data_IF_424167018880
#
_entry.id   IF_424167018880
#
_cell.length_a   1.000
_cell.length_b   1.000
_cell.length_c   1.000
_cell.angle_alpha   90.00
_cell.angle_beta   90.00
_cell.angle_gamma   90.00
#
_symmetry.space_group_name_H-M   'P 1'
#
loop_
_entity.id
_entity.type
_entity.pdbx_description
1 polymer ?
#
# COMPACT_ATOMS: atom_id res chain seq x y z
N UNK A 1 -19.57 -2.25 9.59
CA UNK A 1 -20.11 -3.03 8.64
C UNK A 1 -20.22 -4.25 8.81
N UNK A 2 -21.46 -5.87 8.52
CA UNK A 2 -21.27 -6.53 9.00
C UNK A 2 -20.64 -7.50 8.07
N UNK A 3 -20.12 -8.32 8.25
CA UNK A 3 -19.58 -9.63 7.54
C UNK A 3 -20.33 -10.89 7.93
N UNK A 4 -20.15 -11.88 7.15
CA UNK A 4 -21.14 -13.25 7.46
C UNK A 4 -20.04 -14.12 7.92
N UNK A 5 -19.87 -14.85 8.63
CA UNK A 5 -19.15 -16.01 9.21
C UNK A 5 -20.01 -17.28 9.65
N UNK A 6 -19.57 -18.23 8.80
CA UNK A 6 -20.53 -19.62 9.13
C UNK A 6 -22.17 -19.01 9.17
N UNK A 7 -22.71 -18.25 8.45
CA UNK A 7 -24.06 -17.76 8.68
C UNK A 7 -24.44 -16.77 9.44
N UNK A 8 -23.57 -16.53 10.05
CA UNK A 8 -23.86 -15.35 11.16
C UNK A 8 -23.19 -14.30 11.07
N UNK A 9 -24.15 -13.22 11.26
CA UNK A 9 -23.44 -11.59 11.32
C UNK A 9 -22.94 -11.20 12.37
N UNK A 10 -21.25 -10.20 11.54
CA UNK A 10 -20.53 -10.18 12.79
C UNK A 10 -20.84 -8.75 12.27
N UNK A 11 -21.02 -7.84 13.64
CA UNK A 11 -20.43 -6.45 12.96
C UNK A 11 -19.21 -6.07 13.57
N UNK A 12 -18.12 -5.53 12.19
CA UNK A 12 -16.63 -5.41 12.79
C UNK A 12 -16.54 -3.68 13.36
N UNK A 13 -15.85 -3.53 13.99
CA UNK A 13 -15.27 -2.29 14.71
C UNK A 13 -14.42 -1.41 13.46
N UNK A 14 -15.25 -0.44 13.41
CA UNK A 14 -14.29 0.29 12.50
C UNK A 14 -13.03 0.87 13.08
N UNK A 15 -11.81 1.12 12.49
CA UNK A 15 -10.55 1.84 13.08
C UNK A 15 -9.97 2.47 11.95
N UNK A 16 -9.71 3.75 12.85
CA UNK A 16 -8.72 4.66 12.18
C UNK A 16 -7.00 3.95 11.63
N UNK A 17 -6.35 4.90 11.44
CA UNK A 17 -4.93 4.69 11.07
C UNK A 17 -4.58 4.64 12.76
N UNK A 18 -4.56 5.57 12.99
CA UNK A 18 -4.02 6.04 14.62
C UNK A 18 -4.30 5.24 15.72
N UNK A 19 -5.37 4.38 15.78
CA UNK A 19 -6.31 3.74 17.05
C UNK A 19 -5.66 2.06 16.30
N UNK A 20 -5.34 1.60 15.05
CA UNK A 20 -4.73 0.66 14.62
C UNK A 20 -3.35 0.19 14.95
N UNK A 21 -2.44 1.46 14.85
CA UNK A 21 -1.06 1.39 15.75
C UNK A 21 -1.90 1.11 17.20
N UNK A 22 -2.48 1.67 17.53
CA UNK A 22 -2.20 1.21 19.29
C UNK A 22 -3.01 -0.03 19.21
N UNK A 23 -3.76 -0.22 18.60
CA UNK A 23 -4.12 -1.96 18.75
C UNK A 23 -2.81 -2.80 17.98
N UNK A 24 -2.20 -2.34 17.10
CA UNK A 24 -0.73 -3.55 16.90
C UNK A 24 -0.17 -3.26 18.07
N UNK A 25 0.51 -2.61 18.98
CA UNK A 25 0.96 -2.25 19.95
C UNK A 25 0.10 -3.52 21.14
N UNK A 26 -0.56 -3.79 21.41
CA UNK A 26 -1.55 -4.91 22.17
C UNK A 26 -0.51 -6.68 22.14
N UNK A 27 0.05 -6.34 20.63
CA UNK A 27 0.93 -7.84 20.55
C UNK A 27 -0.10 -9.03 20.29
N UNK A 28 -1.44 -8.50 19.75
CA UNK A 28 -2.32 -9.27 19.45
C UNK A 28 -2.73 -9.58 18.12
N UNK A 29 -3.05 -11.12 17.79
CA UNK A 29 -3.60 -11.02 16.52
C UNK A 29 -4.71 -10.31 16.03
N UNK A 30 -4.51 -9.60 14.64
CA UNK A 30 -5.39 -9.24 14.03
C UNK A 30 -5.95 -9.16 12.59
N UNK A 31 -7.10 -9.24 12.70
CA UNK A 31 -7.57 -9.54 11.05
C UNK A 31 -8.45 -8.45 10.75
N UNK A 32 -7.43 -7.55 9.79
CA UNK A 32 -7.82 -6.08 9.32
C UNK A 32 -8.71 -6.38 7.96
N UNK A 33 -10.06 -5.98 7.95
CA UNK A 33 -11.16 -5.89 6.90
C UNK A 33 -11.07 -4.44 6.14
N UNK A 34 -11.19 -4.42 4.72
CA UNK A 34 -11.01 -3.14 4.53
C UNK A 34 -11.46 -3.31 2.25
N UNK A 35 -11.45 -2.34 2.06
CA UNK A 35 -11.72 -2.28 0.52
C UNK A 35 -10.03 -2.43 -0.32
N UNK A 36 -10.30 -3.25 -1.32
CA UNK A 36 -8.70 -3.29 -1.78
C UNK A 36 -8.04 -1.99 -2.61
N UNK A 37 -6.95 -2.11 -2.70
CA UNK A 37 -6.15 -0.82 -3.15
C UNK A 37 -6.23 0.85 -2.08
N UNK A 38 -6.52 0.43 -0.76
CA UNK A 38 -7.19 0.71 0.24
C UNK A 38 -5.69 1.36 1.60
N UNK A 39 -4.83 1.10 1.15
CA UNK A 39 -3.89 0.65 2.06
C UNK A 39 -3.77 -0.30 2.78
N UNK A 40 -4.51 -0.98 3.23
CA UNK A 40 -4.11 -1.79 4.14
C UNK A 40 -3.18 -2.83 4.56
N UNK A 41 -2.07 -3.10 3.53
CA UNK A 41 -0.82 -3.80 3.39
C UNK A 41 0.67 -2.56 3.77
N UNK A 42 0.07 -1.28 3.16
CA UNK A 42 0.91 0.00 4.09
C UNK A 42 1.14 0.45 4.54
N UNK A 43 0.31 0.57 5.86
CA UNK A 43 -0.55 0.61 6.87
C UNK A 43 0.38 0.10 8.02
N UNK A 44 0.74 -1.70 7.95
CA UNK A 44 0.95 -2.49 8.27
C UNK A 44 2.90 -2.07 8.56
N UNK A 45 3.26 -1.98 7.19
CA UNK A 45 4.41 -2.03 6.44
C UNK A 45 4.89 -0.53 6.97
N UNK A 46 4.38 0.79 6.87
CA UNK A 46 4.72 1.85 8.14
C UNK A 46 4.55 1.98 8.88
N UNK A 47 4.12 1.02 9.94
CA UNK A 47 3.76 0.48 11.42
C UNK A 47 5.44 0.33 11.83
N UNK A 48 5.80 -1.33 11.03
CA UNK A 48 6.70 -1.72 11.28
C UNK A 48 7.83 -0.95 10.83
N UNK A 49 8.20 -0.11 9.88
CA UNK A 49 9.02 0.99 9.92
C UNK A 49 9.51 1.96 11.05
N UNK A 50 8.23 2.44 11.07
CA UNK A 50 8.50 3.17 12.59
C UNK A 50 8.47 2.80 13.64
N UNK A 51 8.55 1.63 13.90
CA UNK A 51 9.09 0.86 15.14
C UNK A 51 10.22 0.30 14.90
N UNK A 52 10.83 0.20 14.40
CA UNK A 52 12.07 -0.99 13.85
C UNK A 52 12.08 -2.60 13.81
N UNK A 53 10.63 -2.93 13.32
CA UNK A 53 10.25 -4.36 13.50
C UNK A 53 10.14 -4.92 11.83
N UNK A 54 10.80 -6.26 11.64
CA UNK A 54 10.91 -6.75 10.42
C UNK A 54 9.95 -7.06 10.29
N UNK A 55 9.41 -7.35 8.91
CA UNK A 55 7.58 -7.03 8.81
C UNK A 55 8.25 -8.71 7.29
N UNK A 56 7.34 -9.79 7.46
CA UNK A 56 7.68 -10.65 6.39
C UNK A 56 5.80 -10.45 6.13
N UNK A 57 5.68 -10.50 4.52
CA UNK A 57 4.80 -10.73 3.78
C UNK A 57 4.39 -12.04 3.27
N UNK A 58 3.16 -12.63 3.51
CA UNK A 58 2.68 -13.66 2.50
C UNK A 58 1.49 -13.45 1.71
N UNK A 59 1.47 -13.18 0.81
CA UNK A 59 0.39 -13.09 0.10
C UNK A 59 -0.31 -14.59 0.13
N UNK A 60 -1.59 -14.95 0.49
CA UNK A 60 -2.07 -16.31 0.14
C UNK A 60 -2.79 -16.58 -0.91
N UNK A 61 -3.18 -15.88 -1.46
CA UNK A 61 -4.12 -15.80 -3.00
C UNK A 61 -3.70 -17.13 -4.04
N UNK A 62 -2.12 -17.10 -3.62
CA UNK A 62 -1.70 -18.03 -4.75
C UNK A 62 -0.65 -19.18 -3.89
N UNK A 63 -0.73 -19.65 -2.92
CA UNK A 63 0.22 -20.19 -2.05
C UNK A 63 -0.99 -21.64 -2.18
N UNK A 64 0.09 -22.56 -2.55
CA UNK A 64 0.13 -24.10 -1.77
C UNK A 64 0.20 -24.52 -0.54
N UNK A 65 -0.88 -25.56 -0.06
CA UNK A 65 -1.07 -25.66 1.71
C UNK A 65 0.44 -26.60 1.86
N UNK A 66 1.50 -26.90 0.84
CA UNK A 66 3.02 -27.19 1.56
C UNK A 66 3.41 -25.80 1.71
N UNK A 67 3.78 -25.02 0.50
CA UNK A 67 3.97 -23.82 0.75
C UNK A 67 3.92 -22.94 2.03
N UNK A 68 2.83 -22.93 2.77
CA UNK A 68 2.60 -22.77 4.61
C UNK A 68 3.29 -23.95 5.17
N UNK A 69 2.04 -24.75 5.06
CA UNK A 69 2.72 -26.11 6.67
C UNK A 69 4.03 -26.96 6.27
N UNK A 70 4.88 -26.88 5.03
CA UNK A 70 5.66 -27.16 4.97
C UNK A 70 5.89 -28.59 4.15
N UNK A 71 6.98 -29.13 3.91
CA UNK A 71 7.23 -30.32 2.69
C UNK A 71 7.60 -31.38 4.03
N UNK A 72 7.14 -32.49 3.89
CA UNK A 72 7.06 -33.76 4.95
C UNK A 72 8.66 -34.40 4.88
N UNK A 73 9.88 -34.21 5.27
CA UNK A 73 11.18 -34.61 4.78
C UNK A 73 11.49 -35.60 5.77
N UNK A 74 11.90 -36.86 5.13
CA UNK A 74 12.28 -38.16 5.94
C UNK A 74 13.58 -38.06 6.41
N UNK A 75 13.57 -38.21 7.81
CA UNK A 75 14.82 -38.20 8.97
C UNK A 75 15.24 -39.23 8.92
N UNK A 76 16.82 -39.91 9.15
CA UNK A 76 17.64 -41.18 9.39
C UNK A 76 17.28 -41.52 10.30
N UNK A 77 16.51 -41.49 11.82
CA UNK A 77 15.83 -41.54 12.63
C UNK A 77 14.68 -42.35 12.99
N UNK A 78 13.84 -42.16 11.08
CA UNK A 78 12.32 -43.07 11.51
C UNK A 78 11.24 -42.04 11.59
N UNK A 79 11.54 -40.66 11.37
CA UNK A 79 10.36 -39.71 11.11
C UNK A 79 10.59 -38.98 10.45
N UNK A 80 9.62 -38.14 10.35
CA UNK A 80 9.84 -36.70 8.46
C UNK A 80 9.23 -35.91 9.73
N UNK A 81 10.23 -34.34 9.47
CA UNK A 81 9.84 -33.47 9.45
C UNK A 81 9.67 -32.36 8.68
N UNK A 82 8.96 -31.08 8.87
CA UNK A 82 8.70 -30.23 7.95
C UNK A 82 9.65 -29.52 7.83
N UNK A 83 10.10 -29.29 6.23
CA UNK A 83 10.87 -28.33 5.60
C UNK A 83 9.85 -26.86 5.35
N UNK A 84 10.53 -25.59 5.81
CA UNK A 84 10.06 -24.90 5.13
C UNK A 84 10.94 -24.25 4.34
N UNK A 85 10.49 -23.11 3.85
CA UNK A 85 11.19 -22.13 2.49
C UNK A 85 12.24 -21.71 3.34
N UNK A 86 13.60 -22.00 2.86
CA UNK A 86 15.07 -20.77 3.20
C UNK A 86 14.24 -19.43 3.99
N UNK A 87 13.54 -18.48 2.58
CA UNK A 87 13.55 -17.48 3.35
C UNK A 87 12.50 -16.86 4.19
N UNK A 88 12.21 -18.23 5.20
CA UNK A 88 11.11 -18.01 6.70
C UNK A 88 12.35 -17.94 7.93
N UNK A 89 13.44 -18.52 7.40
CA UNK A 89 14.20 -18.90 8.33
C UNK A 89 14.91 -18.04 9.64
N UNK A 90 14.62 -16.71 8.58
CA UNK A 90 14.92 -15.96 9.56
C UNK A 90 13.75 -15.26 11.14
N UNK A 91 13.05 -15.58 10.74
CA UNK A 91 11.44 -15.31 10.99
C UNK A 91 11.39 -16.20 12.34
N UNK A 92 12.40 -17.71 12.23
CA UNK A 92 12.27 -18.11 13.75
C UNK A 92 13.58 -18.22 14.44
N UNK A 93 13.92 -17.27 14.51
CA UNK A 93 15.10 -16.90 14.97
C UNK A 93 14.25 -16.19 16.18
N UNK A 94 15.07 -16.15 17.17
CA UNK A 94 14.27 -15.78 18.73
C UNK A 94 12.54 -15.91 18.97
N UNK A 95 12.09 -16.61 18.50
CA UNK A 95 10.92 -17.56 18.07
C UNK A 95 10.28 -16.34 17.30
N UNK A 96 10.85 -15.71 16.67
CA UNK A 96 9.89 -14.27 16.00
C UNK A 96 9.78 -13.20 16.79
N UNK A 97 10.77 -12.75 17.38
CA UNK A 97 11.27 -11.22 18.65
C UNK A 97 11.16 -10.31 17.47
N UNK A 98 10.88 -9.33 17.60
CA UNK A 98 10.58 -8.41 16.69
C UNK A 98 9.63 -8.26 15.13
N UNK A 99 9.52 -9.37 14.99
CA UNK A 99 8.43 -10.15 13.80
C UNK A 99 7.32 -9.69 13.56
N UNK A 100 6.95 -9.13 12.44
CA UNK A 100 5.42 -8.80 11.80
C UNK A 100 5.25 -9.69 10.73
N UNK A 101 4.42 -10.67 11.39
CA UNK A 101 4.02 -12.12 9.76
C UNK A 101 2.53 -11.60 9.29
N UNK A 102 2.67 -10.65 8.23
CA UNK A 102 1.74 -10.36 7.65
C UNK A 102 0.87 -11.14 6.49
N UNK A 103 -0.44 -11.73 6.86
CA UNK A 103 -0.91 -12.93 6.29
C UNK A 103 -2.09 -11.56 5.10
N UNK A 104 -1.40 -11.56 3.71
CA UNK A 104 -2.19 -10.63 2.96
C UNK A 104 -3.53 -11.75 1.42
N UNK A 105 -4.80 -11.05 2.06
CA UNK A 105 -5.72 -11.82 0.66
C UNK A 105 -5.95 -12.74 1.56
N UNK A 106 -5.83 -13.18 2.85
CA UNK A 106 -6.29 -14.44 3.46
C UNK A 106 -7.69 -15.15 3.66
N UNK A 107 -8.86 -13.98 2.65
CA UNK A 107 -10.01 -14.72 2.12
C UNK A 107 -10.01 -14.58 0.84
N UNK A 108 -8.80 -14.70 0.29
CA UNK A 108 -8.69 -15.74 -1.53
C UNK A 108 -7.91 -16.95 -0.98
N UNK A 109 -7.56 -16.76 -0.14
CA UNK A 109 -6.16 -18.54 -0.18
C UNK A 109 -7.81 -19.56 -0.06
N UNK A 110 -7.28 -21.05 -0.51
CA UNK A 110 -8.05 -21.84 -0.77
C UNK A 110 -8.30 -22.81 0.96
N UNK A 111 -9.46 -23.58 0.96
CA UNK A 111 -9.75 -23.88 2.38
C UNK A 111 -8.30 -24.82 3.18
N UNK A 112 -7.49 -25.61 2.38
CA UNK A 112 -6.15 -25.99 2.59
C UNK A 112 -5.39 -25.40 3.06
N UNK A 113 -5.26 -24.24 2.57
CA UNK A 113 -4.19 -22.99 3.32
C UNK A 113 -4.54 -22.67 4.63
N UNK A 114 -6.06 -22.44 4.67
CA UNK A 114 -6.72 -21.58 5.61
C UNK A 114 -6.21 -22.85 7.12
N UNK A 115 -6.55 -23.98 6.45
CA UNK A 115 -6.21 -25.20 7.95
C UNK A 115 -4.96 -25.52 8.15
N UNK A 116 -3.67 -24.86 7.64
CA UNK A 116 -2.43 -24.79 7.89
C UNK A 116 -2.19 -23.92 8.62
N UNK A 117 -3.03 -22.63 8.72
CA UNK A 117 -2.84 -21.22 9.79
C UNK A 117 -3.28 -21.62 11.20
N UNK A 118 -4.17 -22.49 11.59
CA UNK A 118 -4.95 -23.12 12.50
C UNK A 118 -4.05 -22.90 13.71
N UNK A 119 -2.44 -23.78 13.87
CA UNK A 119 -1.29 -23.81 14.35
C UNK A 119 -0.90 -22.34 14.59
N UNK A 120 -0.13 -21.47 13.80
CA UNK A 120 0.17 -20.51 12.99
C UNK A 120 -0.37 -19.11 14.07
N UNK A 121 -1.46 -19.28 13.79
CA UNK A 121 -2.58 -18.13 14.23
C UNK A 121 -3.25 -18.28 15.27
N UNK A 122 -2.50 -19.14 16.55
CA UNK A 122 -2.47 -19.18 18.17
C UNK A 122 -2.14 -17.89 18.56
N UNK A 123 -2.84 -17.42 19.83
CA UNK A 123 -2.25 -16.90 20.71
C UNK A 123 -0.96 -16.50 20.77
N UNK A 124 -0.45 -15.34 20.74
CA UNK A 124 1.02 -14.84 21.23
C UNK A 124 1.54 -16.09 22.29
N UNK A 125 2.57 -16.63 22.35
CA UNK A 125 2.53 -17.80 23.63
C UNK A 125 3.40 -19.08 23.51
N UNK A 126 3.66 -19.86 24.05
CA UNK A 126 4.28 -21.53 23.61
C UNK A 126 3.40 -21.96 22.97
N UNK A 127 2.25 -22.27 22.84
CA UNK A 127 1.33 -23.07 21.69
C UNK A 127 1.39 -22.61 20.21
N UNK A 128 1.71 -21.51 19.98
CA UNK A 128 2.07 -21.44 18.72
C UNK A 128 3.04 -21.25 17.91
N UNK A 129 2.95 -22.42 16.96
CA UNK A 129 3.90 -23.19 16.35
C UNK A 129 3.60 -23.05 15.02
N UNK A 130 4.71 -23.22 14.20
CA UNK A 130 4.77 -23.08 12.23
C UNK A 130 5.75 -24.36 12.05
N UNK A 131 5.22 -25.28 11.75
CA UNK A 131 6.04 -26.31 11.49
C UNK A 131 7.03 -26.87 11.82
N UNK A 132 6.35 -27.27 13.13
CA UNK A 132 7.48 -26.99 14.29
C UNK A 132 8.48 -26.42 15.20
N UNK A 133 8.25 -25.19 14.55
CA UNK A 133 9.45 -24.24 14.72
C UNK A 133 8.67 -22.74 15.82
N UNK A 134 9.30 -22.80 16.93
CA UNK A 134 8.29 -21.79 17.80
C UNK A 134 8.30 -20.43 17.35
N UNK A 135 7.08 -19.93 17.46
CA UNK A 135 7.14 -18.34 17.12
C UNK A 135 5.77 -17.56 18.13
N UNK A 136 6.08 -18.29 19.74
CA UNK A 136 5.73 -17.49 20.27
C UNK A 136 5.61 -15.92 21.04
N UNK A 137 6.79 -15.64 20.29
CA UNK A 137 7.32 -13.90 20.29
C UNK A 137 6.84 -12.96 18.90
N UNK A 138 6.10 -13.35 17.84
CA UNK A 138 5.93 -13.06 16.61
C UNK A 138 4.61 -12.55 16.28
N UNK A 139 4.25 -11.01 16.22
CA UNK A 139 3.40 -10.66 15.93
C UNK A 139 2.35 -10.88 14.40
N UNK A 140 1.33 -11.48 14.70
CA UNK A 140 0.59 -12.08 13.75
C UNK A 140 -0.83 -10.92 13.31
N UNK A 141 -0.45 -10.51 11.79
CA UNK A 141 -1.87 -9.55 11.31
C UNK A 141 -2.02 -10.17 9.91
N UNK A 142 -3.20 -10.24 9.56
CA UNK A 142 -4.36 -10.54 8.47
C UNK A 142 -4.93 -9.82 7.87
N UNK A 143 -5.06 -9.70 6.39
CA UNK A 143 -5.76 -8.76 5.87
C UNK A 143 -6.82 -9.84 4.90
N UNK A 144 -8.30 -8.87 4.98
CA UNK A 144 -9.33 -9.48 4.25
C UNK A 144 -9.85 -8.47 3.27
N UNK A 145 -10.09 -8.74 1.70
CA UNK A 145 -10.87 -8.08 0.84
C UNK A 145 -12.36 -7.59 1.34
N UNK A 146 -12.94 -6.44 1.47
CA UNK A 146 -14.23 -6.81 1.67
C UNK A 146 -14.78 -6.41 0.31
N UNK A 147 -16.11 -7.37 -0.01
CA UNK A 147 -16.64 -7.21 -1.51
C UNK A 147 -17.69 -6.42 -1.15
N UNK A 148 -17.52 -5.32 -1.57
CA UNK A 148 -18.59 -4.29 -2.07
C UNK A 148 -19.46 -4.77 -3.06
N UNK A 149 -19.66 -5.61 -3.68
CA UNK A 149 -20.26 -5.95 -5.10
C UNK A 149 -20.15 -5.35 -6.27
N UNK A 150 -19.35 -4.31 -6.15
CA UNK A 150 -18.46 -3.34 -7.53
C UNK A 150 -17.06 -3.95 -7.86
N UNK A 151 -16.75 -4.32 -7.26
CA UNK A 151 -14.79 -5.04 -7.56
C UNK A 151 -14.84 -5.55 -8.49
N UNK A 152 -16.20 -6.79 -8.88
CA UNK A 152 -15.74 -7.87 -9.88
C UNK A 152 -15.00 -9.33 -8.71
N UNK A 153 -14.73 -9.11 -7.94
CA UNK A 153 -14.01 -9.98 -7.31
C UNK A 153 -15.14 -11.01 -6.43
N UNK A 154 -15.18 -12.33 -7.86
CA UNK A 154 -15.96 -13.53 -7.96
C UNK A 154 -15.87 -14.10 -6.68
N UNK A 155 -14.65 -14.76 -6.05
CA UNK A 155 -14.52 -15.44 -4.94
C UNK A 155 -13.65 -14.90 -3.93
N UNK A 156 -14.55 -15.01 -2.95
CA UNK A 156 -14.38 -14.53 -1.46
C UNK A 156 -14.31 -15.87 -0.41
N UNK A 157 -13.85 -16.65 -0.26
CA UNK A 157 -13.97 -17.83 0.47
C UNK A 157 -13.94 -16.87 2.01
N UNK A 158 -15.14 -17.87 2.64
CA UNK A 158 -15.91 -17.59 4.15
C UNK A 158 -14.48 -18.03 4.99
N UNK A 159 -14.19 -17.47 5.89
CA UNK A 159 -13.48 -17.69 6.48
C UNK A 159 -13.72 -18.05 7.96
N UNK A 160 -12.97 -19.50 8.22
CA UNK A 160 -13.77 -20.40 9.22
C UNK A 160 -13.70 -19.68 10.65
N UNK A 161 -14.92 -19.27 11.03
CA UNK A 161 -15.14 -19.22 12.39
C UNK A 161 -14.07 -19.27 13.53
N UNK A 162 -13.34 -20.95 13.50
CA UNK A 162 -12.39 -21.03 14.46
C UNK A 162 -10.67 -20.86 13.90
N UNK A 163 -10.76 -20.34 12.84
CA UNK A 163 -9.46 -19.04 12.40
C UNK A 163 -9.73 -17.66 13.03
N UNK A 164 -10.75 -16.73 12.59
CA UNK A 164 -11.71 -15.90 12.66
C UNK A 164 -11.30 -15.52 14.57
N UNK A 165 -12.00 -16.58 15.17
CA UNK A 165 -11.60 -16.39 16.59
C UNK A 165 -10.52 -16.51 16.71
N UNK A 166 -9.57 -16.83 16.10
CA UNK A 166 -7.77 -16.45 16.85
C UNK A 166 -7.06 -14.80 16.64
N UNK A 167 -7.89 -13.96 15.99
CA UNK A 167 -8.68 -12.96 15.85
C UNK A 167 -9.22 -11.88 16.26
N UNK A 168 -8.62 -10.36 16.49
CA UNK A 168 -9.16 -9.20 16.81
C UNK A 168 -9.85 -8.65 15.35
N UNK A 169 -10.96 -9.09 14.98
CA UNK A 169 -11.48 -8.14 13.32
C UNK A 169 -11.68 -6.87 13.68
N UNK A 170 -11.01 -5.80 12.78
CA UNK A 170 -11.70 -4.53 12.46
C UNK A 170 -11.27 -4.46 11.19
N UNK A 171 -12.72 -3.48 10.58
CA UNK A 171 -12.87 -2.77 9.43
C UNK A 171 -11.60 -1.21 9.37
N UNK A 172 -11.10 -1.17 8.40
CA UNK A 172 -10.04 -0.49 8.47
C UNK A 172 -10.67 0.91 7.94
N UNK A 173 -10.70 1.96 8.71
CA UNK A 173 -11.55 2.92 7.86
C UNK A 173 -10.44 3.80 7.47
N UNK A 174 -10.65 4.08 5.90
CA UNK A 174 -9.79 4.58 5.19
C UNK A 174 -10.88 6.43 4.58
N UNK A 175 -10.43 7.05 4.91
CA UNK A 175 -10.78 8.37 3.94
C UNK A 175 -10.51 8.82 3.09
N UNK A 176 -11.40 10.05 2.19
CA UNK A 176 -10.75 9.58 0.76
C UNK A 176 -9.41 11.08 0.97
N UNK A 177 -9.85 11.52 2.18
CA UNK A 177 -8.67 12.91 2.91
C UNK A 177 -7.22 12.17 3.29
N UNK A 178 -7.45 11.05 3.65
CA UNK A 178 -6.40 10.60 4.52
C UNK A 178 -5.79 10.20 3.41
N UNK A 179 -6.04 9.63 1.71
CA UNK A 179 -5.63 8.98 0.96
C UNK A 179 -4.93 10.41 0.48
N UNK A 180 -5.79 11.29 0.07
CA UNK A 180 -5.82 12.63 -0.44
C UNK A 180 -3.95 13.08 0.07
N UNK A 181 -4.24 13.49 1.32
CA UNK A 181 -2.95 13.89 2.09
C UNK A 181 -1.63 12.55 1.72
N UNK A 182 -1.69 11.06 2.14
CA UNK A 182 -0.76 10.54 1.84
C UNK A 182 -0.59 10.89 0.34
N UNK A 183 -1.03 10.65 -0.57
CA UNK A 183 -0.99 10.96 -2.57
C UNK A 183 0.03 12.32 -2.26
N UNK A 184 -0.73 13.67 -1.68
CA UNK A 184 -0.11 14.78 -1.89
C UNK A 184 1.41 14.39 -1.30
N UNK A 185 1.33 14.07 -0.26
CA UNK A 185 2.75 14.02 1.05
C UNK A 185 4.15 13.16 -0.58
N UNK A 186 3.59 11.85 -1.10
CA UNK A 186 3.96 11.09 -1.66
C UNK A 186 5.15 12.10 -3.25
N UNK A 187 4.04 12.72 -3.60
CA UNK A 187 3.98 13.00 -4.90
C UNK A 187 4.49 15.03 -4.39
N UNK A 188 4.73 15.40 -3.55
CA UNK A 188 5.07 16.51 -3.03
C UNK A 188 6.34 17.48 -4.01
N UNK A 189 7.08 16.32 -4.43
CA UNK A 189 8.21 16.86 -5.08
C UNK A 189 7.84 16.67 -6.95
N UNK A 190 6.49 16.46 -7.67
CA UNK A 190 5.74 16.46 -8.72
C UNK A 190 4.85 17.20 -8.34
N UNK A 191 4.55 19.20 -8.54
CA UNK A 191 3.08 19.67 -8.39
C UNK A 191 2.43 19.52 -9.14
N UNK A 192 2.89 19.19 -10.38
CA UNK A 192 2.30 19.27 -12.03
C UNK A 192 0.98 18.00 -11.62
N UNK A 193 1.41 17.32 -10.71
CA UNK A 193 0.38 15.61 -10.85
C UNK A 193 -0.24 15.87 -9.93
N UNK A 194 -0.39 16.53 -8.57
CA UNK A 194 -0.78 17.05 -7.50
C UNK A 194 -2.10 17.10 -8.31
N UNK A 195 -2.88 18.11 -8.92
CA UNK A 195 -3.88 18.41 -9.19
C UNK A 195 -4.99 17.66 -9.92
N UNK A 196 -4.44 15.99 -10.38
CA UNK A 196 -4.96 15.40 -10.58
C UNK A 196 -5.63 14.36 -9.30
N UNK A 197 -4.95 14.60 -8.49
CA UNK A 197 -5.15 13.17 -7.25
C UNK A 197 -6.63 13.59 -6.88
N UNK A 198 -7.46 15.12 -6.56
CA UNK A 198 -8.72 15.28 -6.79
C UNK A 198 -9.71 14.68 -7.13
N UNK A 199 -9.41 15.04 -8.86
CA UNK A 199 -10.06 14.41 -9.94
C UNK A 199 -10.64 12.70 -9.69
N UNK A 200 -9.39 12.23 -9.90
CA UNK A 200 -9.77 10.57 -9.95
C UNK A 200 -10.27 10.24 -8.23
N UNK A 201 -9.73 10.78 -7.15
CA UNK A 201 -10.43 10.25 -6.00
C UNK A 201 -12.25 10.93 -5.89
N UNK A 202 -12.34 11.88 -6.20
CA UNK A 202 -13.87 11.89 -6.66
C UNK A 202 -14.20 10.98 -7.87
N UNK A 203 -13.76 10.59 -8.72
CA UNK A 203 -13.89 9.56 -9.42
C UNK A 203 -14.21 8.59 -9.07
N UNK A 204 -13.96 8.22 -7.40
CA UNK A 204 -13.89 6.86 -6.70
C UNK A 204 -13.09 6.00 -6.96
N UNK A 205 -12.01 6.03 -7.55
CA UNK A 205 -11.20 5.41 -7.95
C UNK A 205 -10.31 4.92 -6.88
N UNK A 206 -9.76 4.08 -6.48
CA UNK A 206 -9.15 3.31 -5.04
C UNK A 206 -7.66 4.23 -5.02
N UNK A 207 -6.81 4.70 -3.87
CA UNK A 207 -5.64 5.52 -3.82
C UNK A 207 -4.49 4.56 -4.56
N UNK A 208 -4.46 3.43 -4.93
CA UNK A 208 -3.50 2.33 -5.53
C UNK A 208 -3.48 2.98 -7.11
N UNK A 209 -4.85 3.32 -7.69
CA UNK A 209 -5.17 3.32 -8.81
C UNK A 209 -4.62 4.71 -9.53
N UNK A 210 -5.49 5.65 -8.34
CA UNK A 210 -5.39 7.19 -8.58
C UNK A 210 -3.58 7.32 -8.70
N UNK A 211 -2.30 6.45 -7.58
CA UNK A 211 -0.87 6.28 -7.27
C UNK A 211 -0.31 5.86 -8.50
N UNK A 212 -0.60 4.50 -9.34
CA UNK A 212 -0.56 4.09 -10.66
C UNK A 212 -1.03 5.02 -11.61
N UNK A 213 -1.55 5.78 -12.05
CA UNK A 213 -2.46 6.81 -12.95
C UNK A 213 -1.55 8.11 -12.94
N UNK A 214 -1.09 8.58 -11.55
CA UNK A 214 0.18 9.65 -11.37
C UNK A 214 1.71 9.45 -12.18
N UNK A 215 2.12 8.11 -11.80
CA UNK A 215 3.03 7.69 -11.89
C UNK A 215 3.14 7.66 -13.62
N UNK A 216 1.90 7.38 -14.33
CA UNK A 216 1.71 7.53 -16.06
C UNK A 216 1.90 8.82 -16.64
N UNK A 217 1.57 10.10 -15.41
CA UNK A 217 1.30 10.97 -16.09
C UNK A 217 2.68 11.52 -16.01
N UNK A 218 3.42 11.33 -15.54
CA UNK A 218 4.90 11.45 -16.12
C UNK A 218 6.07 11.40 -17.64
N UNK A 219 4.59 10.23 -17.86
CA UNK A 219 5.40 10.24 -19.23
C UNK A 219 4.89 11.22 -20.75
N UNK A 220 5.10 11.00 -21.75
CA UNK A 220 5.05 11.49 -22.77
C UNK A 220 3.07 11.63 -22.96
N UNK A 221 2.51 12.67 -23.41
CA UNK A 221 0.97 12.65 -23.26
C UNK A 221 0.04 11.52 -24.48
N UNK A 222 1.02 11.31 -25.24
CA UNK A 222 0.19 10.15 -26.05
C UNK A 222 0.47 8.72 -25.72
N UNK A 223 1.53 8.49 -25.05
CA UNK A 223 1.79 7.28 -23.90
C UNK A 223 0.87 7.28 -22.90
N UNK A 224 0.85 8.29 -22.30
CA UNK A 224 -0.26 8.75 -20.99
C UNK A 224 -1.66 8.17 -21.18
N UNK A 225 -2.17 8.84 -22.55
CA UNK A 225 -3.34 8.75 -22.60
C UNK A 225 -3.67 7.00 -23.17
N UNK A 226 -3.20 6.75 -23.71
CA UNK A 226 -3.53 4.62 -24.08
C UNK A 226 -3.31 4.14 -22.30
N UNK A 227 -2.01 4.32 -21.83
CA UNK A 227 -1.84 3.62 -20.28
C UNK A 227 -3.61 4.18 -19.54
N UNK A 228 -3.43 5.57 -19.66
CA UNK A 228 -4.98 5.80 -18.42
C UNK A 228 -6.31 5.20 -18.89
N UNK A 229 -6.07 4.89 -20.59
CA UNK A 229 -7.47 4.26 -20.37
C UNK A 229 -7.60 2.92 -20.33
N UNK A 230 -6.31 2.19 -20.27
CA UNK A 230 -6.08 0.91 -19.34
C UNK A 230 -7.07 0.66 -17.67
N UNK A 231 -6.95 1.62 -17.06
CA UNK A 231 -6.90 2.26 -15.73
C UNK A 231 -8.39 3.22 -15.37
N UNK A 232 -8.62 4.03 -16.34
CA UNK A 232 -9.84 4.78 -16.14
C UNK A 232 -10.44 4.82 -17.32
N UNK A 233 -12.02 4.64 -16.93
CA UNK A 233 -12.98 4.98 -17.92
C UNK A 233 -12.86 6.42 -19.33
N UNK A 234 -13.57 6.06 -20.16
CA UNK A 234 -12.89 7.49 -21.39
C UNK A 234 -12.93 8.31 -20.97
N UNK A 235 -14.09 8.98 -20.25
CA UNK A 235 -14.81 10.40 -20.09
C UNK A 235 -13.70 10.73 -18.83
N UNK A 236 -12.98 10.21 -17.92
CA UNK A 236 -12.33 10.22 -16.94
C UNK A 236 -10.74 10.33 -17.09
N UNK A 237 -10.26 9.50 -18.64
CA UNK A 237 -9.08 9.97 -18.83
C UNK A 237 -9.09 11.29 -19.79
N UNK A 238 -9.93 11.32 -20.55
CA UNK A 238 -10.40 12.62 -21.46
C UNK A 238 -10.33 13.89 -20.22
N UNK A 239 -10.84 13.57 -19.53
CA UNK A 239 -10.67 14.96 -17.76
C UNK A 239 -8.77 15.10 -17.64
N UNK A 240 -8.66 14.30 -16.79
CA UNK A 240 -7.10 14.37 -16.71
C UNK A 240 -6.62 14.56 -18.01
N UNK A 241 -6.31 14.22 -18.85
CA UNK A 241 -5.71 14.57 -20.08
C UNK A 241 -6.05 16.06 -20.80
N UNK A 242 -7.21 16.58 -20.38
CA UNK A 242 -7.47 17.90 -20.23
C UNK A 242 -6.44 19.11 -19.58
N UNK A 243 -6.64 18.29 -17.90
CA UNK A 243 -5.62 19.30 -16.86
C UNK A 243 -4.47 19.36 -17.61
N UNK A 244 -3.89 17.92 -17.91
CA UNK A 244 -2.92 17.83 -18.20
C UNK A 244 -2.49 18.74 -19.40
N UNK A 245 -2.79 19.05 -20.62
CA UNK A 245 -2.56 19.80 -21.72
C UNK A 245 -2.58 21.45 -20.97
N UNK A 246 -3.95 21.69 -20.12
CA UNK A 246 -3.82 23.09 -19.96
C UNK A 246 -2.77 23.55 -18.36
N UNK A 247 -2.58 22.53 -18.00
CA UNK A 247 -0.97 22.66 -17.07
C UNK A 247 0.30 22.88 -18.19
N UNK A 248 0.32 21.80 -18.88
CA UNK A 248 1.64 22.48 -20.38
C UNK A 248 1.34 23.88 -21.37
N UNK A 249 -0.23 23.96 -21.12
CA UNK A 249 -0.32 25.36 -21.70
C UNK A 249 -0.26 26.42 -20.56
N UNK A 250 -0.17 26.85 -19.50
CA UNK A 250 -0.58 27.49 -18.74
C UNK A 250 0.05 29.05 -18.78
N UNK A 251 -0.96 29.64 -18.27
CA UNK A 251 -1.42 31.26 -18.50
C UNK A 251 0.48 31.26 -17.63
N UNK A 252 1.35 32.38 -18.24
CA UNK A 252 2.57 32.86 -17.53
C UNK A 252 2.42 33.08 -15.86
N UNK A 253 1.67 33.52 -15.82
CA UNK A 253 1.50 33.61 -14.25
C UNK A 253 1.63 32.60 -13.29
N UNK A 254 0.81 31.24 -13.89
CA UNK A 254 0.84 30.06 -13.33
C UNK A 254 1.74 29.09 -13.54
N UNK A 255 2.56 29.34 -15.18
CA UNK A 255 3.95 28.89 -14.75
C UNK A 255 5.29 29.18 -14.25
N UNK A 256 4.86 30.70 -14.00
CA UNK A 256 5.76 31.40 -13.43
C UNK A 256 5.36 30.58 -11.45
N UNK A 257 4.83 30.26 -11.27
CA UNK A 257 3.80 29.98 -9.65
C UNK A 257 4.32 28.97 -9.63
N UNK A 258 4.03 27.72 -10.50
CA UNK A 258 4.86 26.36 -10.98
C UNK A 258 6.51 26.42 -10.75
N UNK A 259 6.83 27.00 -11.72
CA UNK A 259 8.63 27.06 -11.19
C UNK A 259 9.12 27.71 -10.07
N UNK A 260 8.55 28.22 -9.42
CA UNK A 260 8.45 28.89 -7.82
C UNK A 260 8.55 27.73 -6.72
N UNK A 261 7.59 26.71 -7.40
CA UNK A 261 7.07 26.17 -6.32
C UNK A 261 8.14 24.88 -6.57
N UNK A 262 8.66 24.35 -7.19
CA UNK A 262 9.58 23.57 -7.97
C UNK A 262 11.01 24.16 -7.42
N UNK A 263 11.03 25.39 -7.01
CA UNK A 263 12.50 25.50 -7.00
C UNK A 263 12.27 25.40 -5.37
N UNK A 264 11.79 25.81 -4.53
CA UNK A 264 11.26 25.87 -3.40
C UNK A 264 11.84 24.40 -2.86
N UNK A 265 10.97 23.18 -3.61
CA UNK A 265 11.06 21.90 -3.36
C UNK A 265 12.74 21.70 -3.16
N UNK A 266 13.16 22.08 -4.56
CA UNK A 266 14.30 21.43 -5.17
C UNK A 266 15.09 21.92 -3.74
N UNK A 267 15.49 23.28 -3.05
CA UNK A 267 16.20 24.04 -1.90
C UNK A 267 15.41 22.92 -0.42
N UNK A 268 14.64 22.49 -0.29
CA UNK A 268 14.39 21.90 0.59
C UNK A 268 14.75 20.66 0.78
N UNK A 269 14.60 19.71 -0.71
CA UNK A 269 14.86 18.28 -0.78
C UNK A 269 16.17 17.88 -1.47
N UNK A 270 16.52 18.50 -2.35
CA UNK A 270 18.03 18.69 -2.71
C UNK A 270 17.79 17.85 -4.70
N UNK A 271 16.33 17.55 -4.70
CA UNK A 271 15.93 17.06 -5.49
C UNK A 271 14.47 17.57 -6.19
N UNK A 272 14.14 17.31 -7.13
CA UNK A 272 12.59 17.69 -7.80
C UNK A 272 12.50 16.85 -9.12
N UNK A 273 11.46 16.49 -9.54
CA UNK A 273 10.69 15.88 -10.30
C UNK A 273 10.21 16.67 -11.70
N UNK A 274 10.65 17.51 -12.83
CA UNK A 274 10.27 18.33 -13.67
C UNK A 274 9.94 17.87 -14.90
N UNK A 275 8.76 17.32 -15.59
CA UNK A 275 8.30 17.24 -16.85
C UNK A 275 8.85 15.37 -17.08
N UNK A 276 8.75 14.81 -16.00
CA UNK A 276 9.42 13.27 -15.76
C UNK A 276 10.98 13.02 -15.82
N UNK A 277 11.52 14.01 -15.73
CA UNK A 277 12.86 13.90 -15.26
C UNK A 277 13.13 14.23 -13.73
N UNK A 278 14.64 13.65 -13.43
CA UNK A 278 14.54 13.71 -12.11
C UNK A 278 15.63 15.04 -12.00
N UNK A 279 15.35 16.08 -11.21
CA UNK A 279 16.86 17.01 -11.27
C UNK A 279 17.29 17.13 -10.15
N UNK A 280 18.44 17.05 -10.00
CA UNK A 280 19.38 16.61 -8.88
C UNK A 280 20.44 18.07 -8.84
N UNK A 281 20.43 18.98 -9.50
CA UNK A 281 21.07 20.23 -10.06
C UNK A 281 20.87 21.41 -10.26
N UNK A 282 20.75 22.11 -9.58
CA UNK A 282 20.06 24.25 -9.52
C UNK A 282 20.61 24.17 -10.78
N UNK A 283 21.59 23.89 -11.49
CA UNK A 283 21.92 24.35 -12.79
C UNK A 283 20.81 23.14 -13.30
N UNK A 284 20.94 22.59 -13.98
CA UNK A 284 19.99 21.42 -14.41
C UNK A 284 18.26 22.11 -14.76
N UNK A 285 17.89 22.82 -13.30
CA UNK A 285 16.40 22.81 -12.85
C UNK A 285 16.59 24.51 -13.59
N UNK A 286 17.41 25.25 -13.30
CA UNK A 286 16.98 26.49 -14.05
C UNK A 286 17.27 26.59 -15.32
N UNK A 287 17.88 25.45 -16.12
CA UNK A 287 18.01 25.61 -17.72
C UNK A 287 16.65 25.08 -17.95
N UNK A 288 16.20 24.00 -17.18
CA UNK A 288 14.95 23.50 -17.70
C UNK A 288 13.40 25.18 -17.15
N UNK A 289 13.99 25.42 -16.59
CA UNK A 289 12.93 27.19 -16.55
C UNK A 289 13.26 27.97 -17.79
N UNK A 290 14.42 28.08 -18.11
CA UNK A 290 14.66 29.10 -19.42
C UNK A 290 13.98 28.15 -20.57
N UNK A 291 13.92 27.17 -20.71
CA UNK A 291 12.81 26.71 -21.76
C UNK A 291 11.48 27.54 -21.83
N UNK A 292 10.91 28.09 -20.98
CA UNK A 292 9.64 28.71 -20.55
C UNK A 292 9.28 29.60 -19.64
N UNK A 293 10.42 30.08 -19.05
CA UNK A 293 10.39 31.53 -18.93
C UNK A 293 11.65 32.76 -19.30
N UNK A 294 11.14 33.64 -19.03
CA UNK A 294 12.39 34.87 -19.25
C UNK A 294 13.60 34.48 -18.16
N UNK A 295 14.92 35.29 -18.41
CA UNK A 295 15.61 35.63 -17.69
C UNK A 295 15.10 35.96 -16.17
N UNK A 296 14.39 37.55 -16.43
CA UNK A 296 13.97 37.80 -15.72
C UNK A 296 13.38 37.57 -14.46
N UNK A 297 12.17 36.56 -14.82
CA UNK A 297 11.56 35.80 -14.64
C UNK A 297 12.16 34.84 -13.77
N UNK A 298 12.74 33.91 -13.95
CA UNK A 298 14.23 33.11 -13.16
C UNK A 298 14.75 33.32 -12.64
N UNK A 299 15.13 35.10 -12.43
CA UNK A 299 16.03 35.49 -11.17
C UNK A 299 15.46 36.29 -10.43
N UNK A 300 13.67 36.37 -10.24
CA UNK A 300 12.34 36.84 -9.35
C UNK A 300 12.44 35.15 -8.61
N UNK A 301 12.38 34.21 -9.58
CA UNK A 301 12.57 32.64 -8.12
C UNK A 301 13.95 32.61 -7.63
N UNK A 302 14.86 32.63 -8.21
CA UNK A 302 16.27 32.42 -7.61
C UNK A 302 16.31 33.66 -6.47
N UNK A 303 15.70 35.02 -6.12
CA UNK A 303 16.07 35.63 -5.19
C UNK A 303 14.99 35.80 -4.34
N UNK A 304 13.98 34.86 -4.55
CA UNK A 304 12.34 34.87 -3.36
C UNK A 304 11.93 36.24 -3.69
N UNK A 305 11.93 37.16 -4.79
CA UNK A 305 11.21 38.08 -4.91
C UNK A 305 9.48 38.04 -5.09
N UNK A 306 8.53 38.20 -4.68
CA UNK A 306 7.28 37.96 -4.19
C UNK A 306 6.59 38.84 -5.88
#
# INVERSE_FOLDING_TARGET
MKILLDGKEIELTKIKQTEFYTVLKSKKNILLFGKSGWGKSQIVKKYCEDHGLKLKIISLASKLPEAIGGIPHATDKGYYEELLSEELKEVFEDEGEGWVIFFDEINQAVQEVLNTLYGICYPMGEDRVWAGHSLSRAQIVACANLSDGTDGVTYLNDLPTPLVNRFFPFELECSKTDAKNYLKKKYRNIPQVVKYIDVMLDAEKSPRTVDECLNILQYEPELSGLLLQSKLQSALTAKVLDIQKKVKTADPAKTLKLCRQSYEIFKEDGIVQWAGEEIETEEELLDKFSEILSEEEIASIVKGDE
#
